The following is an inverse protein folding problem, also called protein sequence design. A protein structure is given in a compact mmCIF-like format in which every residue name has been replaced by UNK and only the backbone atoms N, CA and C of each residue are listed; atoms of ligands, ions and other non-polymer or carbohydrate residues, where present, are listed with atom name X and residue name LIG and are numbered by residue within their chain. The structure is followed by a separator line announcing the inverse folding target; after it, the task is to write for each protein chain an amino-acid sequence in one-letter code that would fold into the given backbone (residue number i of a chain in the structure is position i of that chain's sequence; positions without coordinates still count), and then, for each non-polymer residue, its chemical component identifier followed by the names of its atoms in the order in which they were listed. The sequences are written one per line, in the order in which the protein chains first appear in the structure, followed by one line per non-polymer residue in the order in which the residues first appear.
data_IF_199906846877
#
_entry.id   IF_199906846877
#
_cell.length_a   1.000
_cell.length_b   1.000
_cell.length_c   1.000
_cell.angle_alpha   90.00
_cell.angle_beta   90.00
_cell.angle_gamma   90.00
#
_symmetry.space_group_name_H-M   'P 1'
#
loop_
_entity.id
_entity.type
_entity.pdbx_description
1 polymer ?
#
# COMPACT_ATOMS: atom_id res chain seq x y z
N UNK A 1 -50.57 23.26 -72.33
CA UNK A 1 -51.21 23.60 -71.33
C UNK A 1 -50.03 22.50 -70.01
N UNK A 2 -48.79 23.34 -70.57
CA UNK A 2 -47.64 22.30 -70.13
C UNK A 2 -47.20 22.71 -68.71
N UNK A 3 -47.21 22.17 -67.37
CA UNK A 3 -47.00 22.61 -66.33
C UNK A 3 -45.08 22.03 -66.09
N UNK A 4 -44.15 22.75 -66.46
CA UNK A 4 -42.81 22.32 -66.02
C UNK A 4 -42.54 22.04 -64.41
N UNK A 5 -42.28 21.12 -63.84
CA UNK A 5 -41.92 20.97 -62.52
C UNK A 5 -40.42 21.20 -62.54
N UNK A 6 -40.06 22.34 -61.84
CA UNK A 6 -38.68 22.53 -61.57
C UNK A 6 -38.48 21.65 -59.81
N UNK A 7 -37.31 20.60 -59.93
CA UNK A 7 -36.51 19.82 -58.75
C UNK A 7 -35.92 20.81 -58.47
N UNK A 8 -35.34 21.35 -57.19
CA UNK A 8 -34.54 22.21 -56.25
C UNK A 8 -33.66 21.39 -55.17
N UNK A 9 -32.67 20.90 -55.95
CA UNK A 9 -31.57 20.05 -55.41
C UNK A 9 -30.77 20.59 -54.54
N UNK A 10 -31.32 20.87 -53.12
CA UNK A 10 -30.38 21.27 -51.91
C UNK A 10 -29.35 20.29 -51.74
N UNK A 11 -28.06 21.17 -51.86
CA UNK A 11 -26.91 20.46 -51.08
C UNK A 11 -26.63 20.91 -50.15
N UNK A 12 -26.56 20.07 -49.00
CA UNK A 12 -26.52 20.11 -47.62
C UNK A 12 -25.18 19.99 -47.27
N UNK A 13 -24.13 21.06 -47.76
CA UNK A 13 -22.45 21.04 -47.21
C UNK A 13 -22.47 20.68 -45.50
N UNK A 14 -22.30 19.21 -45.38
CA UNK A 14 -21.60 19.31 -44.00
C UNK A 14 -20.15 19.42 -43.88
N UNK A 15 -20.34 20.79 -43.38
CA UNK A 15 -18.54 20.98 -42.62
C UNK A 15 -18.74 20.13 -41.38
N UNK A 16 -17.81 19.30 -42.14
CA UNK A 16 -16.73 17.95 -40.53
C UNK A 16 -15.51 19.36 -40.03
N UNK A 17 -16.20 19.83 -39.09
CA UNK A 17 -15.84 20.51 -37.98
C UNK A 17 -14.46 19.66 -37.52
N UNK A 18 -13.17 18.81 -38.02
CA UNK A 18 -12.29 18.02 -37.76
C UNK A 18 -11.44 19.40 -36.09
N UNK A 19 -11.96 18.90 -34.86
CA UNK A 19 -11.64 19.29 -33.77
C UNK A 19 -10.20 18.84 -33.72
N UNK A 20 -8.82 19.49 -33.87
CA UNK A 20 -7.50 18.89 -33.13
C UNK A 20 -7.67 19.26 -31.83
N UNK A 21 -8.45 18.42 -31.16
CA UNK A 21 -8.05 17.90 -29.50
C UNK A 21 -6.45 18.29 -29.52
N UNK A 22 -6.06 19.35 -29.19
CA UNK A 22 -4.29 19.41 -28.66
C UNK A 22 -4.19 18.55 -27.61
N UNK A 23 -3.33 17.45 -28.20
CA UNK A 23 -2.61 16.32 -27.44
C UNK A 23 -1.69 17.32 -26.64
N UNK A 24 -2.25 18.20 -25.99
CA UNK A 24 -1.42 18.40 -24.42
C UNK A 24 -0.79 17.29 -23.50
N UNK A 25 0.30 17.42 -23.39
CA UNK A 25 1.00 16.62 -22.85
C UNK A 25 0.69 16.65 -21.36
N UNK A 26 -0.14 15.88 -21.02
CA UNK A 26 -0.68 15.32 -19.32
C UNK A 26 0.84 15.64 -18.66
N UNK A 27 0.29 16.45 -17.45
CA UNK A 27 1.13 16.69 -16.72
C UNK A 27 0.75 15.98 -14.84
N UNK A 28 0.28 14.93 -15.19
CA UNK A 28 -0.02 14.19 -13.86
C UNK A 28 0.39 12.33 -14.85
N UNK A 29 0.19 11.70 -13.60
CA UNK A 29 0.00 10.06 -13.89
C UNK A 29 -0.81 9.70 -13.04
N UNK A 30 -1.13 8.48 -13.03
CA UNK A 30 -2.58 7.54 -12.19
C UNK A 30 -1.56 6.97 -10.93
N UNK A 31 -2.17 7.02 -9.90
CA UNK A 31 -1.58 6.02 -9.18
C UNK A 31 -2.90 5.19 -8.63
N UNK A 32 -2.70 4.04 -8.90
CA UNK A 32 -3.91 3.38 -8.17
C UNK A 32 -3.26 1.59 -7.76
N UNK A 33 -3.92 1.20 -7.11
CA UNK A 33 -3.71 0.20 -6.23
C UNK A 33 -4.90 -1.37 -6.04
N UNK A 34 -4.26 -2.37 -6.17
CA UNK A 34 -5.13 -4.04 -5.56
C UNK A 34 -4.12 -4.26 -4.78
N UNK A 35 -5.11 -3.83 -3.46
CA UNK A 35 -5.26 -4.67 -1.97
C UNK A 35 -5.99 -5.42 -1.57
N UNK A 36 -5.50 -6.50 -0.45
CA UNK A 36 -6.49 -7.43 -0.38
C UNK A 36 -7.63 -6.51 0.38
N UNK A 37 -8.97 -7.57 1.00
CA UNK A 37 -10.04 -7.28 2.11
C UNK A 37 -9.13 -6.45 2.69
N UNK A 38 -9.99 -5.42 3.49
CA UNK A 38 -9.23 -4.84 4.91
C UNK A 38 -7.99 -3.87 4.72
N UNK A 39 -7.49 -3.36 4.00
CA UNK A 39 -6.11 -2.72 3.29
C UNK A 39 -6.78 -1.41 3.01
N UNK A 40 -6.26 -0.36 3.13
CA UNK A 40 -5.91 0.96 2.49
C UNK A 40 -4.75 1.49 2.24
N UNK A 41 -4.93 2.55 1.54
CA UNK A 41 -3.15 3.35 1.73
C UNK A 41 -3.49 4.88 1.30
N UNK A 42 -2.70 5.62 2.01
CA UNK A 42 -2.49 7.01 1.88
C UNK A 42 -1.16 7.49 1.19
N UNK A 43 -1.37 7.76 -0.04
CA UNK A 43 0.01 8.41 -0.78
C UNK A 43 0.35 10.24 -0.06
N UNK A 44 1.43 10.48 -0.08
CA UNK A 44 2.28 11.48 0.53
C UNK A 44 3.13 12.19 -0.97
N UNK A 45 3.00 12.85 -1.54
CA UNK A 45 3.71 13.30 -2.93
C UNK A 45 4.83 14.51 -2.32
N UNK A 46 6.02 13.91 -2.38
CA UNK A 46 7.27 14.92 -2.31
C UNK A 46 7.88 15.74 -3.35
N UNK A 47 8.04 16.73 -3.45
CA UNK A 47 8.54 17.72 -4.66
C UNK A 47 9.75 18.27 -4.31
N UNK A 48 10.55 18.35 -5.15
CA UNK A 48 11.83 18.99 -5.37
C UNK A 48 11.86 20.20 -6.03
N UNK A 49 12.66 21.28 -5.93
CA UNK A 49 12.87 22.08 -7.09
C UNK A 49 13.45 21.48 -8.59
N UNK A 50 12.43 21.96 -9.72
CA UNK A 50 13.00 21.79 -10.77
C UNK A 50 14.84 22.04 -11.23
N UNK A 51 15.30 21.35 -11.57
CA UNK A 51 16.43 21.24 -12.08
C UNK A 51 16.53 23.15 -12.46
N UNK A 52 17.60 23.81 -12.00
CA UNK A 52 18.21 25.25 -11.77
C UNK A 52 17.27 25.97 -11.46
N UNK A 53 16.49 25.85 -10.05
CA UNK A 53 15.23 26.44 -9.77
C UNK A 53 16.35 26.62 -7.85
N UNK A 54 16.61 27.77 -7.65
CA UNK A 54 16.98 28.43 -5.78
C UNK A 54 16.00 28.31 -4.86
N UNK A 55 14.94 27.59 -3.93
CA UNK A 55 13.87 27.80 -3.82
C UNK A 55 13.44 26.89 -2.63
N UNK A 56 13.16 27.27 -1.63
CA UNK A 56 12.49 26.23 -0.64
C UNK A 56 11.50 24.64 -1.07
N UNK A 57 11.55 23.79 -0.67
CA UNK A 57 10.44 22.58 -1.28
C UNK A 57 9.79 22.75 0.17
N UNK A 58 8.14 22.81 -0.50
CA UNK A 58 7.19 23.14 0.71
C UNK A 58 7.18 21.49 1.48
N UNK A 59 6.52 21.33 2.08
CA UNK A 59 6.39 19.79 3.09
C UNK A 59 5.55 19.19 1.83
N UNK A 60 5.34 17.66 2.22
CA UNK A 60 4.55 16.77 1.23
C UNK A 60 3.47 17.25 1.49
N UNK A 61 2.42 16.95 0.24
CA UNK A 61 1.00 16.92 0.38
C UNK A 61 0.20 15.51 0.21
N UNK A 62 -0.83 15.17 0.85
CA UNK A 62 -1.04 14.21 0.98
C UNK A 62 -2.50 14.18 0.31
N UNK A 63 -2.21 12.75 -1.35
CA UNK A 63 -3.09 12.96 -2.45
C UNK A 63 -4.23 11.77 -2.33
N UNK A 64 -3.91 10.64 -1.44
CA UNK A 64 -4.96 9.68 -1.26
C UNK A 64 -6.13 10.17 -0.17
N UNK A 65 -7.65 8.98 -0.73
CA UNK A 65 -8.47 8.92 0.09
C UNK A 65 -8.19 8.85 1.37
N UNK A 66 -8.57 9.96 2.35
CA UNK A 66 -8.21 9.91 3.79
C UNK A 66 -8.67 8.25 4.80
N UNK A 67 -7.57 7.61 5.55
CA UNK A 67 -8.28 6.46 6.02
C UNK A 67 -8.58 6.76 7.60
N UNK A 68 -9.70 6.19 7.58
CA UNK A 68 -10.68 6.17 8.56
C UNK A 68 -11.37 4.76 8.86
N UNK A 69 -12.18 4.91 9.79
CA UNK A 69 -13.12 3.40 10.42
C UNK A 69 -14.08 2.72 8.79
N UNK A 70 -14.58 3.77 8.04
CA UNK A 70 -15.34 3.64 7.21
C UNK A 70 -15.17 3.08 5.97
N UNK A 71 -13.58 3.65 5.86
CA UNK A 71 -12.57 3.48 4.70
C UNK A 71 -12.95 2.03 4.05
N UNK A 72 -12.81 1.16 4.53
CA UNK A 72 -13.63 -0.27 3.41
C UNK A 72 -14.73 0.05 2.54
N UNK A 73 -15.76 0.76 2.61
CA UNK A 73 -16.81 1.22 1.59
C UNK A 73 -16.52 2.06 0.82
N UNK A 74 -15.88 3.14 1.57
CA UNK A 74 -15.51 4.50 0.97
C UNK A 74 -14.29 4.40 -0.01
N UNK A 75 -13.81 3.41 -0.11
CA UNK A 75 -11.95 3.64 -0.17
C UNK A 75 -12.01 3.62 -1.22
N UNK A 76 -11.15 4.69 -2.22
CA UNK A 76 -11.41 5.06 -3.72
C UNK A 76 -9.15 4.42 -3.94
N UNK A 77 -8.99 3.64 -4.70
CA UNK A 77 -8.11 3.40 -4.82
C UNK A 77 -7.10 4.28 -5.75
N UNK A 78 -7.35 5.32 -6.75
CA UNK A 78 -6.93 6.36 -7.73
C UNK A 78 -6.46 7.66 -7.02
N UNK A 79 -5.81 7.86 -6.95
CA UNK A 79 -4.97 9.45 -7.00
C UNK A 79 -4.55 9.83 -8.70
N UNK A 80 -4.67 10.96 -8.76
CA UNK A 80 -4.01 11.55 -9.84
C UNK A 80 -2.71 12.73 -8.95
N UNK A 81 -1.43 12.73 -9.61
CA UNK A 81 -0.36 12.74 -9.35
C UNK A 81 0.10 13.61 -10.14
N UNK A 82 0.17 15.23 -10.00
CA UNK A 82 0.72 15.83 -10.74
C UNK A 82 2.51 15.98 -10.87
N UNK A 83 2.67 16.02 -11.98
CA UNK A 83 4.60 15.50 -12.44
C UNK A 83 4.86 16.90 -12.15
N UNK A 84 4.95 17.99 -12.66
CA UNK A 84 5.42 19.42 -12.21
C UNK A 84 4.16 20.03 -11.20
N UNK A 85 4.62 21.39 -10.83
CA UNK A 85 3.76 22.32 -10.42
C UNK A 85 4.40 23.40 -9.70
N UNK A 86 4.04 24.99 -9.98
CA UNK A 86 4.69 25.63 -9.23
C UNK A 86 3.85 26.11 -7.86
N UNK A 87 4.76 26.66 -7.28
CA UNK A 87 4.15 26.68 -5.72
C UNK A 87 5.05 28.30 -4.93
N UNK A 88 4.26 29.26 -5.29
CA UNK A 88 5.25 30.51 -4.89
C UNK A 88 6.65 31.04 -5.35
N UNK A 89 6.16 31.06 -7.17
CA UNK A 89 7.51 31.09 -7.84
C UNK A 89 8.34 30.43 -8.55
N UNK A 90 8.03 29.30 -7.40
CA UNK A 90 9.03 28.02 -7.14
C UNK A 90 8.79 26.75 -8.14
N UNK A 91 9.16 26.49 -9.50
CA UNK A 91 8.76 25.70 -9.98
C UNK A 91 9.43 24.29 -9.47
N UNK A 92 8.69 22.68 -9.23
CA UNK A 92 8.63 21.87 -8.53
C UNK A 92 8.34 20.66 -9.37
N UNK A 93 8.84 19.25 -9.10
CA UNK A 93 9.09 18.44 -9.83
C UNK A 93 9.17 17.31 -8.87
N UNK A 94 8.10 15.96 -8.85
CA UNK A 94 7.92 14.94 -8.40
C UNK A 94 9.17 14.20 -7.99
N UNK A 95 9.29 13.94 -6.98
CA UNK A 95 10.70 13.50 -6.54
C UNK A 95 10.16 11.76 -5.91
N UNK A 96 9.22 11.44 -5.23
CA UNK A 96 8.91 10.14 -4.66
C UNK A 96 7.46 10.68 -3.91
N UNK A 97 7.02 9.08 -4.19
CA UNK A 97 5.35 9.08 -3.07
C UNK A 97 5.48 8.31 -2.41
N UNK A 98 5.40 8.42 -1.09
CA UNK A 98 5.42 7.45 -0.13
C UNK A 98 4.00 6.96 -0.17
N UNK A 99 3.79 5.53 -0.10
CA UNK A 99 2.52 4.81 0.16
C UNK A 99 2.74 4.42 1.73
N UNK A 100 1.63 5.02 2.49
CA UNK A 100 1.15 4.34 3.60
C UNK A 100 0.23 3.22 3.38
N UNK A 101 0.55 1.99 3.67
CA UNK A 101 -0.23 1.29 3.59
C UNK A 101 -1.02 0.44 5.28
N UNK A 102 -2.39 0.71 5.19
CA UNK A 102 -2.76 0.05 6.52
C UNK A 102 -3.74 -0.82 6.20
N UNK A 103 -3.66 -1.30 7.58
CA UNK A 103 -4.94 -2.87 6.80
C UNK A 103 -5.19 -3.15 8.80
N UNK A 104 -6.45 -3.36 8.87
CA UNK A 104 -7.24 -3.96 10.53
C UNK A 104 -7.42 -5.53 10.50
N UNK A 105 -7.09 -5.83 11.36
CA UNK A 105 -7.29 -7.40 11.96
C UNK A 105 -8.25 -7.69 12.70
N UNK A 106 -8.77 -6.42 13.35
CA UNK A 106 -9.70 -6.68 15.05
C UNK A 106 -11.25 -5.71 15.10
N UNK A 107 -11.89 -5.70 15.85
CA UNK A 107 -12.70 -4.94 15.39
C UNK A 107 -12.77 -3.87 16.78
N UNK A 108 -11.32 -3.94 17.10
CA UNK A 108 -10.99 -2.42 17.91
C UNK A 108 -10.59 -1.40 17.11
N UNK A 109 -10.46 -0.09 17.41
CA UNK A 109 -10.10 1.22 16.53
C UNK A 109 -8.66 0.75 16.61
N UNK A 110 -7.98 0.32 17.82
CA UNK A 110 -6.11 0.39 17.54
C UNK A 110 -5.89 -0.93 17.00
N UNK A 111 -6.74 -2.19 16.49
CA UNK A 111 -6.25 -3.47 15.81
C UNK A 111 -6.16 -3.40 14.37
N UNK A 112 -5.42 -2.00 13.95
CA UNK A 112 -4.79 -2.26 12.83
C UNK A 112 -3.00 -1.98 12.93
N UNK A 113 -2.99 -2.36 11.57
CA UNK A 113 -1.07 -2.43 10.97
C UNK A 113 -0.77 -1.19 10.51
N UNK A 114 0.58 -0.77 10.13
CA UNK A 114 0.68 0.05 9.46
C UNK A 114 1.88 -0.52 8.32
N UNK A 115 2.39 -0.45 7.23
CA UNK A 115 3.85 -0.21 6.67
C UNK A 115 3.78 0.50 5.75
N UNK A 116 5.02 1.33 4.92
CA UNK A 116 5.15 2.11 3.94
C UNK A 116 5.73 1.52 2.79
N UNK A 117 5.75 1.93 1.82
CA UNK A 117 5.77 1.57 0.01
C UNK A 117 6.68 3.17 -0.15
N UNK A 118 7.41 3.23 -1.44
CA UNK A 118 7.81 3.90 -1.82
C UNK A 118 8.34 4.05 -3.42
N UNK A 119 7.70 4.67 -4.06
CA UNK A 119 7.99 4.68 -5.32
C UNK A 119 8.52 6.32 -5.74
N UNK A 120 9.98 6.01 -6.24
CA UNK A 120 11.12 6.95 -6.45
C UNK A 120 10.84 7.89 -8.01
N UNK A 121 11.18 9.05 -8.14
CA UNK A 121 10.95 9.24 -9.21
C UNK A 121 12.25 10.50 -9.33
N UNK A 122 12.83 10.30 -10.57
CA UNK A 122 14.13 10.73 -10.88
C UNK A 122 14.31 11.17 -12.14
N UNK A 123 15.08 12.34 -12.65
CA UNK A 123 15.40 12.89 -14.00
C UNK A 123 16.09 11.33 -14.45
N UNK A 124 17.01 10.81 -13.93
CA UNK A 124 17.51 9.62 -15.03
C UNK A 124 18.03 9.02 -13.71
N UNK A 125 17.72 7.34 -14.38
CA UNK A 125 17.52 6.24 -13.63
C UNK A 125 18.55 4.98 -14.64
N UNK A 126 19.80 4.24 -13.76
CA UNK A 126 20.20 2.99 -14.52
C UNK A 126 18.88 2.25 -15.08
N UNK A 127 18.95 1.41 -16.33
CA UNK A 127 17.97 0.38 -16.77
C UNK A 127 17.51 -0.63 -15.60
N UNK A 128 18.51 -1.16 -15.10
CA UNK A 128 18.36 -2.01 -14.20
C UNK A 128 17.44 -2.05 -12.66
N UNK A 129 17.28 -0.84 -12.57
CA UNK A 129 16.26 -0.52 -11.57
C UNK A 129 15.16 0.37 -11.73
N UNK A 130 15.05 0.65 -13.21
CA UNK A 130 13.89 1.61 -13.77
C UNK A 130 12.73 0.89 -13.89
N UNK A 131 11.49 0.76 -14.00
CA UNK A 131 10.59 0.54 -14.28
C UNK A 131 9.91 0.34 -15.22
N UNK A 132 9.02 -0.33 -16.01
CA UNK A 132 9.39 -0.30 -17.19
C UNK A 132 7.37 0.12 -17.45
N UNK A 133 6.81 0.47 -18.26
CA UNK A 133 5.23 0.68 -19.03
C UNK A 133 4.90 -0.41 -20.16
N UNK A 134 4.00 -1.01 -20.04
CA UNK A 134 3.44 -1.72 -20.98
C UNK A 134 2.98 -0.86 -21.95
N UNK A 135 2.39 -1.31 -23.37
CA UNK A 135 2.02 -0.87 -24.83
C UNK A 135 0.51 -0.14 -24.37
N UNK A 136 -0.11 -0.75 -22.87
CA UNK A 136 -1.10 0.50 -22.16
C UNK A 136 -1.11 1.70 -21.49
N UNK A 137 0.08 1.43 -21.07
CA UNK A 137 0.84 2.57 -20.37
C UNK A 137 0.42 2.57 -19.12
N UNK A 138 0.61 1.45 -18.39
CA UNK A 138 0.66 0.60 -17.13
C UNK A 138 1.87 0.04 -16.99
N UNK A 139 2.42 0.27 -15.57
CA UNK A 139 3.03 -0.87 -14.95
C UNK A 139 2.99 -1.05 -13.14
N UNK A 140 3.24 -2.26 -13.14
CA UNK A 140 2.37 -2.76 -11.79
C UNK A 140 4.07 -3.14 -11.43
N UNK A 141 3.58 -2.85 -9.49
CA UNK A 141 5.12 -2.81 -8.96
C UNK A 141 3.97 -4.27 -7.95
N UNK A 142 4.99 -5.13 -7.40
CA UNK A 142 3.88 -5.92 -6.47
C UNK A 142 5.11 -5.77 -5.34
N UNK A 143 4.09 -6.49 -4.10
CA UNK A 143 4.47 -6.49 -2.76
C UNK A 143 3.97 -7.32 -1.76
N UNK A 144 4.37 -7.95 -1.11
CA UNK A 144 3.55 -9.19 -0.12
C UNK A 144 3.47 -8.37 1.36
N UNK A 145 2.67 -8.58 2.28
CA UNK A 145 2.38 -8.06 2.91
C UNK A 145 2.14 -9.60 4.32
N UNK A 146 2.76 -9.53 5.26
CA UNK A 146 2.49 -10.34 6.80
C UNK A 146 1.86 -10.42 8.06
N UNK A 147 1.33 -10.65 8.37
CA UNK A 147 1.12 -10.43 9.74
C UNK A 147 1.98 -10.70 10.93
N UNK A 148 2.35 -10.28 11.54
CA UNK A 148 3.73 -10.29 12.63
C UNK A 148 2.36 -10.19 13.68
N UNK A 149 2.21 -11.52 14.49
CA UNK A 149 2.15 -11.28 15.99
C UNK A 149 3.04 -11.09 17.14
N UNK A 150 2.44 -10.39 18.56
CA UNK A 150 3.36 -10.26 19.10
C UNK A 150 2.16 -10.57 20.72
N UNK A 151 2.73 -10.57 21.96
CA UNK A 151 2.02 -9.71 22.87
C UNK A 151 2.35 -8.61 23.20
N UNK A 152 1.36 -8.17 24.03
CA UNK A 152 1.93 -6.58 25.17
C UNK A 152 1.20 -6.47 26.23
N UNK A 153 1.79 -6.11 26.98
CA UNK A 153 1.63 -6.16 28.83
C UNK A 153 1.36 -6.97 29.69
N UNK A 154 1.38 -6.73 30.40
CA UNK A 154 1.10 -8.28 31.59
C UNK A 154 0.26 -9.03 31.52
N UNK A 155 -0.62 -8.44 30.76
CA UNK A 155 -1.87 -9.08 30.52
C UNK A 155 -1.41 -9.91 29.35
N UNK A 156 -0.07 -9.87 28.39
CA UNK A 156 0.10 -10.41 27.37
C UNK A 156 -1.12 -10.78 25.89
N UNK A 157 -1.66 -9.33 25.96
CA UNK A 157 -2.90 -9.01 24.94
C UNK A 157 -2.03 -9.32 23.34
N UNK A 158 -2.33 -10.30 22.75
CA UNK A 158 -1.86 -10.10 21.62
C UNK A 158 -2.53 -8.64 20.48
N UNK A 159 -1.45 -8.33 19.87
CA UNK A 159 -1.69 -7.31 18.81
C UNK A 159 -0.77 -8.37 17.56
N UNK A 160 -0.78 -7.27 16.05
CA UNK A 160 -0.40 -7.52 15.16
C UNK A 160 0.73 -6.19 14.99
N UNK A 161 1.80 -6.53 13.77
CA UNK A 161 2.78 -5.72 12.91
C UNK A 161 2.12 -5.94 12.09
N UNK A 162 1.64 -5.02 11.10
CA UNK A 162 2.20 -5.12 9.35
C UNK A 162 3.45 -5.13 9.08
N UNK A 163 3.80 -6.27 8.31
CA UNK A 163 5.19 -6.41 7.50
C UNK A 163 5.53 -6.48 6.00
N UNK A 164 5.75 -5.23 5.39
CA UNK A 164 5.11 -5.34 4.03
C UNK A 164 6.52 -5.31 2.84
N UNK A 165 6.78 -6.32 1.93
CA UNK A 165 8.17 -5.99 0.92
C UNK A 165 7.81 -6.39 0.01
N UNK A 166 8.66 -5.47 -0.80
CA UNK A 166 8.03 -5.63 -2.29
C UNK A 166 8.70 -7.20 -2.69
N UNK A 167 8.04 -7.71 -3.41
CA UNK A 167 8.45 -9.00 -4.51
C UNK A 167 8.79 -8.46 -5.94
N UNK A 168 9.41 -9.48 -6.65
CA UNK A 168 9.85 -9.86 -7.85
C UNK A 168 8.60 -10.51 -8.44
N UNK A 169 9.07 -10.45 -9.94
CA UNK A 169 7.27 -10.81 -10.81
C UNK A 169 7.50 -12.18 -10.64
N UNK A 170 8.17 -12.88 -9.59
CA UNK A 170 8.20 -14.57 -9.22
C UNK A 170 7.22 -14.86 -7.74
N UNK A 171 7.19 -13.46 -7.41
CA UNK A 171 6.75 -13.26 -5.56
C UNK A 171 7.48 -13.41 -4.74
N UNK A 172 9.16 -13.46 -5.12
CA UNK A 172 10.15 -13.59 -4.31
C UNK A 172 10.50 -12.27 -3.35
N UNK A 173 10.40 -12.12 -2.22
CA UNK A 173 11.01 -11.14 -1.28
C UNK A 173 11.90 -10.76 -1.12
N UNK A 174 12.06 -9.20 -2.24
CA UNK A 174 12.97 -8.54 -2.43
C UNK A 174 13.33 -7.65 -0.73
N UNK A 175 14.72 -7.45 -0.75
CA UNK A 175 14.68 -6.65 0.73
C UNK A 175 15.16 -5.36 0.35
N UNK A 176 15.07 -4.56 -0.94
CA UNK A 176 15.41 -3.53 -1.54
C UNK A 176 14.26 -2.37 -1.35
N UNK A 177 14.46 -1.19 -1.03
CA UNK A 177 13.25 -0.01 -1.32
C UNK A 177 14.43 0.71 -2.84
N UNK A 178 13.26 1.53 -3.26
CA UNK A 178 12.04 1.75 -4.04
C UNK A 178 11.63 0.94 -4.05
N UNK A 179 10.04 0.50 -3.64
CA UNK A 179 9.25 -0.61 -4.25
C UNK A 179 8.89 -0.37 -6.20
N UNK A 180 9.16 0.66 -6.30
CA UNK A 180 9.40 1.27 -8.20
C UNK A 180 9.99 2.65 -8.10
N UNK A 181 10.51 2.55 -9.31
CA UNK A 181 11.28 4.12 -9.81
C UNK A 181 11.14 3.99 -11.06
N UNK A 182 10.80 5.48 -11.70
CA UNK A 182 10.37 6.10 -12.69
C UNK A 182 11.51 7.43 -13.35
N UNK A 183 11.22 7.58 -14.34
CA UNK A 183 11.65 8.51 -14.53
C UNK A 183 10.76 9.80 -14.69
N UNK A 184 10.86 11.07 -14.37
CA UNK A 184 10.29 12.42 -14.85
C UNK A 184 9.20 12.12 -16.08
N UNK A 185 10.26 11.78 -17.17
CA UNK A 185 9.60 12.27 -18.80
C UNK A 185 8.73 11.16 -19.21
N UNK A 186 9.08 9.70 -18.41
CA UNK A 186 8.01 8.26 -18.59
C UNK A 186 6.70 8.64 -17.83
N UNK A 187 6.27 9.15 -17.30
CA UNK A 187 5.29 9.72 -16.39
C UNK A 187 3.84 10.04 -17.11
N UNK A 188 3.88 10.87 -18.11
CA UNK A 188 2.93 11.66 -18.35
C UNK A 188 2.12 10.73 -18.81
N UNK A 189 0.90 11.04 -18.43
CA UNK A 189 -0.58 10.07 -18.90
C UNK A 189 -0.26 8.86 -18.43
N UNK A 190 0.80 7.78 -17.71
CA UNK A 190 0.73 6.82 -17.47
C UNK A 190 -0.39 6.37 -16.58
N UNK A 191 -0.24 5.20 -16.21
CA UNK A 191 -0.88 4.23 -15.00
C UNK A 191 0.16 3.68 -13.92
N UNK A 192 0.11 3.99 -12.89
CA UNK A 192 1.72 3.10 -11.72
C UNK A 192 0.58 2.50 -10.95
N UNK A 193 0.40 0.67 -11.00
CA UNK A 193 -0.37 0.45 -10.00
C UNK A 193 0.40 -0.53 -8.80
N UNK A 194 0.19 -0.50 -7.48
CA UNK A 194 0.61 -0.82 -6.69
C UNK A 194 -0.13 -2.62 -6.48
N UNK A 195 0.56 -3.92 -6.41
CA UNK A 195 -0.29 -4.41 -6.33
C UNK A 195 -0.07 -5.42 -4.70
N UNK A 196 -0.43 -5.15 -3.82
CA UNK A 196 -0.34 -6.24 -2.76
C UNK A 196 -1.21 -7.50 -2.13
N UNK A 197 -0.12 -8.70 -1.94
CA UNK A 197 -0.64 -10.00 -1.45
C UNK A 197 -0.82 -9.99 -0.04
N UNK A 198 -2.05 -10.56 0.70
CA UNK A 198 -1.95 -10.72 2.39
C UNK A 198 -1.00 -12.45 2.03
N UNK A 199 0.14 -12.54 2.77
CA UNK A 199 0.74 -13.86 3.49
C UNK A 199 -0.35 -14.82 3.75
N UNK A 200 -0.16 -15.83 3.64
CA UNK A 200 -1.76 -16.85 4.21
C UNK A 200 -1.71 -16.81 5.88
N UNK A 201 0.00 -17.29 6.34
CA UNK A 201 0.57 -17.60 7.37
C UNK A 201 0.98 -16.40 8.23
N UNK A 202 0.64 -16.17 9.32
CA UNK A 202 1.12 -14.87 10.44
C UNK A 202 2.44 -15.57 10.98
N UNK A 203 3.04 -15.30 11.39
CA UNK A 203 4.52 -15.22 12.18
C UNK A 203 4.51 -14.56 13.34
N UNK A 204 5.55 -15.20 14.55
CA UNK A 204 6.03 -13.92 15.30
C UNK A 204 6.82 -13.15 15.17
N UNK A 205 6.75 -12.00 15.85
CA UNK A 205 7.64 -10.67 15.15
C UNK A 205 8.53 -10.85 15.89
N UNK A 206 8.99 -11.25 17.53
CA UNK A 206 10.03 -11.86 18.23
C UNK A 206 10.18 -13.39 17.78
N UNK A 207 11.39 -13.64 17.28
CA UNK A 207 12.26 -15.06 17.54
C UNK A 207 11.96 -15.60 18.52
N UNK A 208 12.02 -17.06 19.08
CA UNK A 208 12.61 -17.79 19.94
C UNK A 208 11.47 -17.03 21.51
N UNK A 209 10.21 -16.58 20.91
CA UNK A 209 9.08 -16.00 21.91
C UNK A 209 7.66 -16.93 21.94
N UNK A 210 7.91 -18.02 20.70
CA UNK A 210 7.04 -18.17 20.48
C UNK A 210 7.34 -19.76 19.77
N UNK A 211 6.57 -20.85 20.05
CA UNK A 211 7.34 -22.20 19.56
C UNK A 211 5.71 -22.70 18.78
N UNK A 212 6.27 -23.24 17.05
CA UNK A 212 5.15 -23.84 16.21
C UNK A 212 4.80 -25.37 16.79
N UNK A 213 2.95 -25.30 17.45
CA UNK A 213 3.09 -26.74 17.71
C UNK A 213 1.76 -26.92 16.57
N UNK A 214 1.40 -28.37 16.61
CA UNK A 214 0.25 -28.67 15.88
C UNK A 214 -1.11 -27.56 15.83
N UNK A 215 -1.72 -27.19 15.33
CA UNK A 215 -2.85 -26.29 15.17
C UNK A 215 -2.15 -24.67 15.43
N UNK A 216 -0.92 -23.57 15.69
CA UNK A 216 -0.61 -22.95 15.60
C UNK A 216 0.74 -22.89 16.61
N UNK A 217 1.00 -21.52 17.52
CA UNK A 217 1.71 -21.58 17.86
C UNK A 217 1.48 -21.42 19.82
N UNK A 218 2.65 -22.17 20.64
CA UNK A 218 2.49 -21.71 21.97
C UNK A 218 3.39 -20.63 22.04
N UNK A 219 2.96 -20.05 23.33
CA UNK A 219 3.86 -18.79 23.93
C UNK A 219 4.59 -19.19 24.57
N UNK A 220 5.77 -18.85 25.05
CA UNK A 220 6.88 -19.50 26.16
C UNK A 220 6.17 -18.36 26.92
N UNK A 221 7.03 -19.23 28.47
CA UNK A 221 7.05 -18.48 29.75
C UNK A 221 8.00 -17.55 29.81
N UNK A 222 9.08 -17.51 29.15
CA UNK A 222 10.18 -16.55 30.24
C UNK A 222 10.73 -16.51 31.30
N UNK A 223 11.20 -15.71 31.90
CA UNK A 223 11.39 -15.85 33.63
C UNK A 223 9.84 -16.17 34.49
N UNK A 224 8.62 -15.67 33.77
CA UNK A 224 7.47 -15.72 34.76
C UNK A 224 6.66 -15.03 34.06
N UNK A 225 5.38 -14.83 34.39
CA UNK A 225 3.85 -14.15 33.86
C UNK A 225 4.55 -12.21 33.41
N UNK A 226 5.12 -12.20 34.67
CA UNK A 226 5.79 -10.72 34.22
C UNK A 226 6.80 -10.36 33.40
N UNK A 227 7.18 -11.33 32.60
CA UNK A 227 8.37 -11.29 31.37
C UNK A 227 7.76 -10.77 30.08
N UNK A 228 7.43 -9.14 29.97
CA UNK A 228 7.09 -8.31 28.85
C UNK A 228 7.35 -9.67 27.45
N UNK A 229 8.76 -10.06 27.30
CA UNK A 229 9.73 -10.57 26.10
C UNK A 229 9.07 -12.32 26.28
N UNK A 230 9.40 -12.83 27.09
CA UNK A 230 8.82 -14.13 27.60
C UNK A 230 10.06 -15.20 26.05
N UNK A 231 11.06 -14.86 26.16
CA UNK A 231 12.29 -15.61 25.62
C UNK A 231 11.94 -17.01 26.27
N UNK A 232 11.80 -18.07 25.12
CA UNK A 232 12.01 -19.37 25.31
C UNK A 232 13.15 -20.29 26.06
N UNK A 233 14.04 -19.53 25.76
CA UNK A 233 15.38 -19.54 26.74
C UNK A 233 16.06 -21.09 26.38
N UNK A 234 15.57 -21.99 25.89
CA UNK A 234 16.12 -23.38 25.77
C UNK A 234 15.19 -24.08 26.21
N UNK A 235 13.87 -23.75 26.88
CA UNK A 235 12.76 -24.07 27.58
C UNK A 235 11.32 -24.27 26.59
N UNK A 236 11.54 -25.35 25.64
CA UNK A 236 9.98 -25.63 25.04
C UNK A 236 8.96 -26.57 25.56
N UNK A 237 8.76 -26.00 27.34
CA UNK A 237 7.65 -27.24 28.04
C UNK A 237 6.57 -26.22 28.38
N UNK A 238 7.37 -25.25 29.02
CA UNK A 238 6.49 -23.77 29.78
C UNK A 238 5.78 -22.90 28.84
N UNK A 239 4.78 -22.87 28.69
CA UNK A 239 3.88 -22.06 27.96
C UNK A 239 2.98 -20.79 28.95
N UNK A 240 3.01 -19.90 28.63
CA UNK A 240 2.07 -18.77 29.13
C UNK A 240 0.43 -18.98 28.41
N UNK A 241 -0.30 -18.76 28.82
CA UNK A 241 -1.71 -18.00 28.33
C UNK A 241 -1.16 -16.30 27.44
N UNK A 242 -2.81 -16.26 26.40
CA UNK A 242 -2.39 -15.06 26.50
C UNK A 242 -3.98 -14.62 25.66
N UNK A 243 -4.34 -12.82 25.88
CA UNK A 243 -5.33 -12.76 25.56
C UNK A 243 -5.84 -12.21 24.09
N UNK A 244 -6.77 -12.96 23.67
CA UNK A 244 -7.12 -12.45 22.43
C UNK A 244 -7.70 -11.37 22.24
N UNK A 245 -7.85 -10.06 21.15
CA UNK A 245 -8.86 -8.83 21.17
C UNK A 245 -10.03 -9.36 21.25
N UNK A 246 -10.60 -8.77 22.56
CA UNK A 246 -11.71 -9.07 22.71
C UNK A 246 -11.83 -9.62 24.32
N UNK A 247 -10.38 -10.12 25.00
CA UNK A 247 -9.87 -10.34 26.43
C UNK A 247 -10.39 -12.15 26.39
N UNK A 248 -10.62 -12.95 25.42
CA UNK A 248 -10.59 -14.36 25.57
C UNK A 248 -8.70 -14.55 25.96
N UNK A 249 -9.20 -15.25 26.97
CA UNK A 249 -7.64 -16.36 27.52
C UNK A 249 -7.36 -17.27 26.55
N UNK A 250 -6.31 -17.70 25.89
CA UNK A 250 -6.03 -18.83 24.68
C UNK A 250 -4.45 -19.61 25.19
N UNK A 251 -4.59 -20.70 24.91
CA UNK A 251 -2.73 -21.09 25.01
C UNK A 251 -2.34 -21.52 23.29
N UNK A 252 -3.41 -21.68 22.27
CA UNK A 252 -3.00 -22.00 20.85
C UNK A 252 -3.26 -20.78 20.09
N UNK A 253 -2.39 -19.68 19.53
CA UNK A 253 -2.56 -18.52 18.36
C UNK A 253 -2.58 -19.53 17.07
N UNK A 254 -3.32 -19.24 15.81
CA UNK A 254 -4.32 -18.25 16.11
C UNK A 254 -5.83 -18.77 16.58
N UNK A 255 -5.97 -20.26 16.84
CA UNK A 255 -7.03 -20.91 17.40
C UNK A 255 -7.57 -20.86 18.17
N UNK A 256 -6.88 -19.98 19.43
CA UNK A 256 -7.70 -20.16 20.80
C UNK A 256 -8.06 -21.27 21.41
N UNK A 257 -7.27 -22.46 21.28
CA UNK A 257 -7.66 -23.40 21.56
C UNK A 257 -7.43 -23.12 23.75
N UNK A 258 -8.64 -23.47 24.38
CA UNK A 258 -8.62 -23.38 26.02
C UNK A 258 -8.25 -24.40 26.05
N UNK A 259 -7.24 -24.19 26.79
CA UNK A 259 -7.47 -25.61 28.45
C UNK A 259 -7.93 -25.44 29.43
N UNK A 260 -9.13 -26.17 29.19
CA UNK A 260 -9.82 -25.96 29.97
C UNK A 260 -9.65 -26.31 31.69
N UNK A 261 -8.44 -26.86 31.66
CA UNK A 261 -7.75 -27.70 33.26
C UNK A 261 -6.78 -26.19 33.62
N UNK A 262 -6.76 -24.84 33.33
CA UNK A 262 -6.28 -23.15 33.95
C UNK A 262 -7.12 -22.69 34.95
N UNK A 263 -8.14 -23.37 35.03
CA UNK A 263 -9.33 -23.11 35.79
C UNK A 263 -9.97 -23.66 37.21
N UNK A 264 -8.17 -23.36 38.27
CA UNK A 264 -8.49 -24.00 39.26
C UNK A 264 -7.88 -22.38 40.13
#
# INVERSE_FOLDING_TARGET
MNLTLQSLILVSSLALVQGCAALGTSNSFTLTADLPPDFAYVASVYYVPAKGQACTVPRADNLAPQFNREWRTEYKPDAQIEIRRTRKGCELVVDRVELEINAIYGPDWSDFGREYAQVSVRAELPEAVKATFDAAGESEFSGQCQWLFRTIGPNRYITKILDCKKTDASGELLKSRPFAAYTLDELPGKTVKMKIKLANEERPYMKDTWVKVPGGWKRCMGKGFEDQYAFCYGNHKDFSTFRMPGGRICTIYPGCTEDKEVTR
#
